data_IF_630937485691
#
_entry.id   IF_630937485691
#
_cell.length_a   1.000
_cell.length_b   1.000
_cell.length_c   1.000
_cell.angle_alpha   90.00
_cell.angle_beta   90.00
_cell.angle_gamma   90.00
#
_symmetry.space_group_name_H-M   'P 1'
#
loop_
_entity.id
_entity.type
_entity.pdbx_description
1 polymer ?
#
# COMPACT_ATOMS: atom_id res chain seq x y z
N UNK A 1 23.82 -28.85 -0.28
CA UNK A 1 22.36 -28.78 0.02
C UNK A 1 22.21 -27.38 0.35
N UNK A 2 21.55 -26.39 -0.58
CA UNK A 2 20.69 -25.10 -0.15
C UNK A 2 19.53 -25.55 0.63
N UNK A 3 19.38 -24.49 2.01
CA UNK A 3 18.45 -24.84 3.20
C UNK A 3 17.67 -24.09 2.11
N UNK A 4 16.60 -24.19 1.74
CA UNK A 4 15.66 -23.56 1.37
C UNK A 4 14.42 -22.95 2.58
N UNK A 5 15.24 -21.41 2.70
CA UNK A 5 13.83 -20.80 3.65
C UNK A 5 12.73 -20.74 3.24
N UNK A 6 11.84 -21.88 4.01
CA UNK A 6 10.57 -22.06 3.24
C UNK A 6 10.00 -20.68 4.15
N UNK A 7 9.51 -19.69 3.15
CA UNK A 7 8.49 -18.55 3.46
C UNK A 7 7.31 -19.38 3.51
N UNK A 8 6.63 -20.01 4.80
CA UNK A 8 5.41 -20.28 5.02
C UNK A 8 4.61 -19.12 5.83
N UNK A 9 3.46 -18.06 4.84
CA UNK A 9 2.48 -17.42 5.88
C UNK A 9 2.08 -18.44 6.51
N UNK A 10 1.36 -18.10 7.34
CA UNK A 10 0.02 -18.49 8.49
C UNK A 10 -1.00 -19.05 7.54
N UNK A 11 -1.57 -19.99 7.89
CA UNK A 11 -2.88 -20.19 7.48
C UNK A 11 -3.94 -21.33 8.54
N UNK A 12 -5.00 -20.75 9.07
CA UNK A 12 -5.40 -19.75 8.34
C UNK A 12 -4.83 -18.36 9.20
N UNK A 13 -4.74 -17.92 8.24
CA UNK A 13 -4.50 -16.08 8.57
C UNK A 13 -5.73 -15.29 8.88
N UNK A 14 -6.92 -15.54 8.51
CA UNK A 14 -8.22 -14.48 8.70
C UNK A 14 -9.08 -15.80 9.83
N UNK A 15 -9.85 -14.93 10.45
CA UNK A 15 -11.02 -15.71 11.22
C UNK A 15 -12.33 -16.54 10.44
N UNK A 16 -12.87 -17.10 10.71
CA UNK A 16 -13.71 -18.16 10.33
C UNK A 16 -14.86 -16.81 9.42
N UNK A 17 -15.27 -16.01 10.69
CA UNK A 17 -15.84 -14.42 10.88
C UNK A 17 -15.42 -13.53 9.72
N UNK A 18 -14.66 -13.56 9.78
CA UNK A 18 -13.54 -12.40 8.62
C UNK A 18 -13.68 -13.10 6.86
N UNK A 19 -13.63 -14.46 6.76
CA UNK A 19 -13.49 -14.77 5.64
C UNK A 19 -15.07 -15.23 5.32
N UNK A 20 -15.79 -15.52 6.28
CA UNK A 20 -17.32 -15.30 5.42
C UNK A 20 -17.65 -14.38 5.42
N UNK A 21 -17.15 -12.99 6.11
CA UNK A 21 -17.54 -11.39 5.37
C UNK A 21 -16.94 -11.48 4.50
N UNK A 22 -15.77 -11.73 3.97
CA UNK A 22 -15.09 -11.68 2.62
C UNK A 22 -16.12 -12.37 1.44
N UNK A 23 -16.53 -13.20 1.24
CA UNK A 23 -17.05 -13.84 0.76
C UNK A 23 -18.41 -13.74 0.32
N UNK A 24 -18.87 -13.03 1.25
CA UNK A 24 -20.68 -12.60 1.04
C UNK A 24 -20.60 -11.03 0.54
N UNK A 25 -19.51 -10.24 0.91
CA UNK A 25 -19.48 -8.99 0.59
C UNK A 25 -18.39 -8.52 0.08
N UNK A 26 -17.08 -8.93 -0.31
CA UNK A 26 -16.36 -8.99 -1.73
C UNK A 26 -14.98 -8.36 -0.49
N UNK A 27 -15.41 -7.91 0.35
CA UNK A 27 -14.33 -7.15 1.57
C UNK A 27 -14.45 -7.48 2.64
N UNK A 28 -13.24 -7.55 3.42
CA UNK A 28 -13.31 -7.61 5.32
C UNK A 28 -12.21 -6.16 6.00
N UNK A 29 -12.59 -5.75 7.03
CA UNK A 29 -12.22 -5.07 7.52
C UNK A 29 -11.60 -5.77 9.28
N UNK A 30 -10.22 -5.92 8.99
CA UNK A 30 -8.44 -5.86 9.89
C UNK A 30 -8.64 -5.13 10.58
N UNK A 31 -8.83 -4.77 11.63
CA UNK A 31 -8.84 -3.87 12.58
C UNK A 31 -7.52 -4.02 13.02
N UNK A 32 -6.48 -3.08 12.74
CA UNK A 32 -5.15 -3.44 14.09
C UNK A 32 -4.23 -4.12 12.94
N UNK A 33 -4.76 -4.53 11.74
CA UNK A 33 -3.48 -5.48 10.65
C UNK A 33 -2.08 -5.27 11.11
N UNK A 34 -1.87 -4.04 11.04
CA UNK A 34 -0.31 -3.29 10.75
C UNK A 34 -0.06 -2.31 12.10
N UNK A 35 1.13 -3.14 12.93
CA UNK A 35 1.08 -2.64 14.30
C UNK A 35 1.55 -0.93 13.67
N UNK A 36 1.44 -0.22 14.64
CA UNK A 36 1.54 1.36 15.05
C UNK A 36 2.99 1.84 14.55
N UNK A 37 3.65 1.33 14.87
CA UNK A 37 4.90 1.42 14.78
C UNK A 37 5.16 1.39 13.44
N UNK A 38 5.22 0.13 12.76
CA UNK A 38 5.28 -0.37 11.69
C UNK A 38 4.35 0.89 10.46
N UNK A 39 3.14 1.12 10.81
CA UNK A 39 2.70 2.52 10.41
C UNK A 39 3.30 3.80 10.47
N UNK A 40 4.34 3.99 11.60
CA UNK A 40 4.67 4.85 11.29
C UNK A 40 5.80 5.30 10.58
N UNK A 41 6.82 4.24 10.71
CA UNK A 41 7.81 3.81 9.72
C UNK A 41 7.52 3.91 8.89
N UNK A 42 6.66 3.67 7.94
CA UNK A 42 6.13 3.53 6.49
C UNK A 42 5.66 5.08 5.73
N UNK A 43 4.79 5.88 7.03
CA UNK A 43 4.47 7.09 6.97
C UNK A 43 5.45 7.89 6.79
N UNK A 44 6.40 7.82 7.75
CA UNK A 44 7.68 8.48 7.59
C UNK A 44 8.43 8.45 6.42
N UNK A 45 8.50 7.08 5.99
CA UNK A 45 9.54 7.43 4.67
C UNK A 45 8.82 7.58 3.43
N UNK A 46 7.37 7.63 3.07
CA UNK A 46 6.57 8.39 2.33
C UNK A 46 6.76 9.85 1.90
N UNK A 47 6.45 10.04 3.44
CA UNK A 47 6.73 11.97 3.74
C UNK A 47 8.09 12.23 2.74
N UNK A 48 8.94 11.49 3.61
CA UNK A 48 10.37 12.08 3.04
C UNK A 48 10.57 11.64 2.08
N UNK A 49 10.47 10.51 0.93
CA UNK A 49 10.34 10.43 -0.51
C UNK A 49 9.55 11.84 -1.13
N UNK A 50 8.24 12.03 -0.77
CA UNK A 50 7.60 13.04 -1.25
C UNK A 50 8.11 14.16 -1.19
N UNK A 51 9.19 14.78 0.01
CA UNK A 51 10.22 15.89 0.36
C UNK A 51 11.23 15.58 -0.74
N UNK A 52 11.32 14.30 -1.21
CA UNK A 52 13.23 14.13 -2.23
C UNK A 52 12.73 14.27 -3.23
N UNK A 53 11.25 14.45 -4.10
CA UNK A 53 10.90 14.41 -5.44
C UNK A 53 10.33 15.66 -5.57
N UNK A 54 9.64 16.94 -4.25
CA UNK A 54 9.29 17.84 -4.08
C UNK A 54 10.94 18.83 -4.51
N UNK A 55 11.92 18.42 -4.28
CA UNK A 55 13.19 18.92 -4.51
C UNK A 55 13.31 19.40 -6.27
N UNK A 56 12.68 18.74 -7.18
CA UNK A 56 12.63 18.44 -8.27
C UNK A 56 11.72 19.58 -9.04
N UNK A 57 12.11 20.95 -10.03
CA UNK A 57 11.37 21.80 -10.45
C UNK A 57 10.36 20.74 -11.56
N UNK A 58 10.58 19.18 -11.94
CA UNK A 58 9.94 18.40 -12.69
C UNK A 58 9.65 17.31 -12.31
N UNK A 59 9.37 16.72 -11.04
CA UNK A 59 9.01 15.87 -10.59
C UNK A 59 8.52 14.23 -11.08
N UNK A 60 7.33 14.42 -11.98
CA UNK A 60 7.04 13.77 -12.70
C UNK A 60 7.66 12.87 -13.84
N UNK A 61 9.43 13.84 -14.05
CA UNK A 61 9.89 13.17 -14.99
C UNK A 61 11.38 12.50 -14.25
N UNK A 62 10.95 12.41 -13.10
CA UNK A 62 12.77 11.88 -12.13
C UNK A 62 12.02 10.75 -11.79
N UNK A 63 12.88 9.97 -11.68
CA UNK A 63 12.81 8.69 -11.49
C UNK A 63 13.80 8.40 -9.99
N UNK A 64 13.55 7.90 -8.62
CA UNK A 64 14.19 8.03 -7.28
C UNK A 64 14.12 6.57 -7.04
N UNK A 65 15.21 5.56 -6.39
CA UNK A 65 15.34 4.44 -7.03
C UNK A 65 14.25 3.16 -7.59
N UNK A 66 13.76 3.61 -8.99
CA UNK A 66 12.96 3.18 -9.66
C UNK A 66 11.71 3.67 -9.24
N UNK A 67 11.64 3.98 -8.26
CA UNK A 67 10.22 4.42 -8.21
C UNK A 67 9.69 6.40 -8.76
N UNK A 68 8.61 6.14 -9.07
CA UNK A 68 8.29 7.43 -10.02
C UNK A 68 6.79 7.72 -9.42
N UNK A 69 6.30 9.58 -10.05
CA UNK A 69 5.84 9.88 -9.07
C UNK A 69 4.81 10.81 -10.70
N UNK A 70 3.33 10.85 -9.87
CA UNK A 70 2.60 11.48 -10.42
C UNK A 70 2.38 12.66 -9.50
N UNK A 71 2.55 13.57 -9.18
CA UNK A 71 2.15 14.83 -8.44
C UNK A 71 1.27 15.87 -8.97
N UNK A 72 0.12 16.26 -8.37
CA UNK A 72 -0.65 16.91 -8.30
C UNK A 72 -0.88 17.75 -7.16
N UNK A 73 -1.45 18.82 -7.19
CA UNK A 73 -2.10 19.96 -6.16
C UNK A 73 -2.80 19.03 -5.36
N UNK A 74 -3.30 18.53 -5.32
CA UNK A 74 -4.44 17.56 -4.46
C UNK A 74 -3.64 16.19 -4.14
N UNK A 75 -3.25 15.16 -4.70
CA UNK A 75 -2.42 14.47 -4.36
C UNK A 75 -1.06 13.82 -4.77
N UNK A 76 -0.56 12.82 -4.34
CA UNK A 76 1.10 12.64 -4.41
C UNK A 76 1.15 11.06 -4.76
N UNK A 77 0.96 10.44 -5.93
CA UNK A 77 1.05 9.20 -6.84
C UNK A 77 2.37 8.39 -6.70
N UNK A 78 2.95 7.10 -6.14
CA UNK A 78 3.95 7.19 -5.79
C UNK A 78 3.64 5.42 -6.91
N UNK A 79 4.50 5.51 -8.28
CA UNK A 79 4.49 4.11 -8.89
C UNK A 79 5.94 3.03 -8.30
N UNK A 80 5.88 1.90 -8.40
CA UNK A 80 7.09 0.93 -8.00
C UNK A 80 7.53 1.43 -6.69
N UNK A 81 6.85 2.00 -5.38
CA UNK A 81 7.35 2.05 -4.49
C UNK A 81 8.53 1.33 -3.59
N UNK A 82 8.80 0.04 -3.99
CA UNK A 82 9.06 -1.45 -3.09
C UNK A 82 10.77 -1.08 -2.67
N UNK A 83 11.19 -0.72 -3.39
CA UNK A 83 12.71 -0.17 -3.46
C UNK A 83 13.38 0.95 -3.02
N UNK A 84 11.90 1.94 -2.51
CA UNK A 84 12.77 3.28 -1.76
C UNK A 84 12.96 3.28 -0.25
N UNK A 85 12.75 2.28 0.35
CA UNK A 85 12.66 2.24 1.84
C UNK A 85 12.80 1.04 2.22
N UNK A 86 13.47 0.28 3.17
CA UNK A 86 13.51 -0.89 3.62
C UNK A 86 12.19 -1.21 4.36
N UNK A 87 11.46 -0.46 5.08
CA UNK A 87 10.13 -0.24 5.63
C UNK A 87 8.95 -0.91 4.74
N UNK A 88 9.02 -0.35 3.00
CA UNK A 88 8.31 -0.89 1.85
C UNK A 88 8.18 -2.35 2.09
N UNK A 89 9.29 -3.38 1.52
CA UNK A 89 9.86 -4.76 1.64
C UNK A 89 8.71 -4.89 3.31
N UNK A 90 9.51 -4.69 4.43
CA UNK A 90 8.84 -5.05 5.85
C UNK A 90 7.98 -4.95 5.76
N UNK A 91 6.86 -4.74 4.69
CA UNK A 91 5.15 -4.30 4.96
C UNK A 91 4.51 -5.63 3.82
N UNK A 92 4.99 -5.05 2.50
CA UNK A 92 4.88 -6.44 1.50
C UNK A 92 5.27 -7.85 1.60
N UNK A 93 6.11 -7.52 2.21
CA UNK A 93 6.81 -8.96 2.87
C UNK A 93 6.71 -9.55 3.92
N UNK A 94 5.09 -9.20 4.49
CA UNK A 94 4.84 -9.25 6.25
C UNK A 94 3.62 -10.88 5.75
N UNK A 95 4.44 -11.77 6.69
CA UNK A 95 3.66 -12.93 6.05
C UNK A 95 2.39 -12.96 6.84
N UNK A 96 2.30 -11.97 7.86
CA UNK A 96 0.53 -12.45 7.97
C UNK A 96 -0.43 -11.66 6.89
N UNK A 97 0.26 -10.63 6.10
CA UNK A 97 -0.78 -9.68 5.22
C UNK A 97 -0.87 -11.07 4.35
N UNK A 98 0.52 -11.60 3.89
CA UNK A 98 0.65 -12.57 2.83
C UNK A 98 -0.22 -14.06 3.22
N UNK A 99 -0.44 -14.14 4.19
CA UNK A 99 -1.77 -15.22 4.48
C UNK A 99 -2.82 -14.94 4.24
N UNK A 100 -3.22 -13.54 5.03
CA UNK A 100 -4.76 -13.21 4.63
C UNK A 100 -5.32 -13.24 2.99
N UNK A 101 -3.82 -12.29 2.21
CA UNK A 101 -4.15 -12.56 1.05
C UNK A 101 -4.26 -13.78 0.09
N UNK A 102 -3.12 -14.86 0.69
CA UNK A 102 -3.05 -16.27 -0.15
C UNK A 102 -4.18 -16.80 0.57
N UNK A 103 -5.04 -16.77 1.30
CA UNK A 103 -6.16 -17.55 2.18
C UNK A 103 -7.61 -16.87 1.39
N UNK A 104 -7.62 -15.77 1.32
CA UNK A 104 -8.89 -14.80 -0.14
C UNK A 104 -8.20 -15.39 -1.40
N UNK A 105 -7.15 -15.32 -1.73
CA UNK A 105 -7.10 -15.82 -3.27
C UNK A 105 -7.24 -17.58 -3.67
N UNK A 106 -6.89 -18.14 -2.63
CA UNK A 106 -7.44 -19.90 -2.61
C UNK A 106 -6.08 -20.06 -3.03
N UNK A 107 -5.12 -20.02 -2.70
CA UNK A 107 -3.49 -20.34 -3.50
C UNK A 107 -2.62 -19.65 -3.60
N UNK A 108 -1.47 -19.70 -3.60
CA UNK A 108 0.01 -18.90 -3.82
C UNK A 108 -0.44 -17.46 -4.52
N UNK A 109 0.38 -16.29 -3.91
CA UNK A 109 0.17 -14.93 -4.73
C UNK A 109 1.74 -14.24 -4.89
N UNK A 110 1.87 -13.78 -5.88
CA UNK A 110 3.16 -12.68 -6.13
C UNK A 110 2.29 -11.55 -5.82
N UNK A 111 3.43 -10.06 -6.02
CA UNK A 111 3.73 -9.27 -5.71
C UNK A 111 3.17 -8.62 -7.32
N UNK A 112 2.25 -8.12 -7.41
CA UNK A 112 2.14 -7.16 -8.88
C UNK A 112 2.90 -5.87 -9.25
N UNK A 113 1.93 -5.32 -8.11
CA UNK A 113 2.49 -3.80 -8.23
C UNK A 113 2.82 -3.01 -6.72
N UNK A 114 3.47 -2.06 -6.58
CA UNK A 114 3.86 -1.62 -5.03
C UNK A 114 3.65 -0.01 -5.24
N UNK A 115 2.71 0.65 -5.01
CA UNK A 115 2.19 1.67 -5.30
C UNK A 115 2.05 2.42 -4.10
N UNK A 116 1.87 3.80 -3.70
CA UNK A 116 1.23 4.65 -2.73
C UNK A 116 0.95 5.64 -3.12
N UNK A 117 0.20 6.70 -2.45
CA UNK A 117 -1.04 7.73 -2.56
C UNK A 117 -1.00 8.32 -1.62
N UNK A 118 -0.43 9.48 -1.57
CA UNK A 118 -0.35 10.43 -0.51
C UNK A 118 -1.85 11.77 -0.85
N UNK A 119 -3.22 11.95 -0.32
CA UNK A 119 -4.03 12.73 -0.53
C UNK A 119 -4.21 13.71 0.20
N UNK A 120 -4.17 15.22 -0.37
CA UNK A 120 -4.22 16.18 0.42
C UNK A 120 -5.70 16.71 -0.29
N UNK A 121 -6.41 16.83 0.79
CA UNK A 121 -7.42 17.47 0.70
C UNK A 121 -7.03 18.65 0.37
N UNK A 122 -7.90 19.76 -0.45
CA UNK A 122 -7.70 20.81 -0.81
C UNK A 122 -7.76 21.87 0.40
N UNK A 123 -7.47 22.88 1.00
CA UNK A 123 -7.63 23.69 2.08
C UNK A 123 -9.40 23.85 1.87
N UNK A 124 -10.04 24.11 2.72
CA UNK A 124 -11.47 24.19 2.86
C UNK A 124 -12.22 25.50 2.30
N UNK A 125 -11.50 26.48 2.24
CA UNK A 125 -11.43 27.66 1.50
C UNK A 125 -12.04 27.18 -0.25
N UNK A 126 -11.20 26.69 -0.71
CA UNK A 126 -11.76 25.88 -2.05
C UNK A 126 -12.59 24.75 -2.55
N UNK A 127 -13.64 24.27 -1.76
CA UNK A 127 -14.33 23.06 -2.23
C UNK A 127 -15.52 23.31 -1.56
N UNK A 128 -16.17 23.25 -2.00
CA UNK A 128 -17.65 23.31 -1.52
C UNK A 128 -18.49 22.12 -2.01
N UNK A 129 -17.69 21.28 -2.61
CA UNK A 129 -17.95 20.09 -2.78
C UNK A 129 -16.97 18.72 -2.66
N UNK A 130 -16.77 18.09 -2.19
CA UNK A 130 -16.18 16.64 -1.77
C UNK A 130 -15.44 16.08 -2.79
N UNK A 131 -14.31 16.32 -3.46
CA UNK A 131 -13.97 15.32 -4.44
C UNK A 131 -15.16 13.67 -4.20
N UNK A 132 -15.85 13.52 -6.04
CA UNK A 132 -16.32 12.37 -5.96
C UNK A 132 -15.57 11.28 -6.71
N UNK A 133 -15.42 9.95 -5.89
CA UNK A 133 -14.50 8.82 -6.58
C UNK A 133 -15.52 7.92 -6.60
N UNK A 134 -15.89 8.00 -8.27
CA UNK A 134 -17.49 7.64 -8.24
C UNK A 134 -16.78 6.14 -8.34
N UNK A 135 -17.86 5.26 -8.66
CA UNK A 135 -17.80 4.07 -8.48
C UNK A 135 -17.38 3.43 -9.48
N UNK A 136 -16.23 2.18 -8.92
CA UNK A 136 -15.15 2.32 -9.86
C UNK A 136 -14.59 0.61 -9.54
N UNK A 137 -14.54 -0.56 -10.19
CA UNK A 137 -14.54 -1.78 -9.36
C UNK A 137 -12.46 -1.77 -9.33
N UNK A 138 -11.53 -0.67 -9.06
CA UNK A 138 -10.41 -0.33 -9.56
C UNK A 138 -10.18 -0.79 -11.02
N UNK A 139 -8.72 -0.02 -11.46
CA UNK A 139 -8.31 0.40 -13.05
C UNK A 139 -7.85 -1.18 -13.32
#
# INVERSE_FOLDING_TARGET
MKKELSFNPPFPSLTSEQRYHFDVYGYVLIEKAIPTTKVKRLKTALLELKKEFSKFSTPNEITIKNCRVNHSKTYTHFAHVLETNPSMIDYYADPKLIGMVQEVVGGKVRLEESEAIINSKPEPENTIIPPDYNFHTGT
#
